data_IF_742113777545
#
_entry.id   IF_742113777545
#
_cell.length_a   1.000
_cell.length_b   1.000
_cell.length_c   1.000
_cell.angle_alpha   90.00
_cell.angle_beta   90.00
_cell.angle_gamma   90.00
#
_symmetry.space_group_name_H-M   'P 1'
#
loop_
_entity.id
_entity.type
_entity.pdbx_description
1 polymer ?
#
# COMPACT_ATOMS: atom_id res chain seq x y z
N UNK A 1 -25.53 -34.48 11.48
CA UNK A 1 -25.13 -34.54 10.15
C UNK A 1 -24.47 -33.42 9.95
N UNK A 2 -25.02 -32.35 9.44
CA UNK A 2 -24.66 -30.84 8.68
C UNK A 2 -22.84 -30.74 8.99
N UNK A 3 -22.90 -30.43 10.63
CA UNK A 3 -21.80 -30.41 10.80
C UNK A 3 -20.63 -31.67 11.05
N UNK A 4 -20.39 -32.60 10.82
CA UNK A 4 -19.76 -33.91 10.39
C UNK A 4 -19.82 -33.69 9.30
N UNK A 5 -20.46 -33.33 7.64
CA UNK A 5 -20.02 -33.24 6.76
C UNK A 5 -19.10 -31.97 6.15
N UNK A 6 -19.37 -31.05 6.94
CA UNK A 6 -18.68 -29.66 7.11
C UNK A 6 -17.32 -30.21 7.97
N UNK A 7 -17.33 -30.77 9.04
CA UNK A 7 -15.80 -30.65 9.60
C UNK A 7 -15.18 -32.36 8.52
N UNK A 8 -15.47 -32.95 7.75
CA UNK A 8 -15.04 -33.76 6.66
C UNK A 8 -14.77 -32.98 5.73
N UNK A 9 -15.56 -32.51 4.69
CA UNK A 9 -15.51 -31.37 4.29
C UNK A 9 -14.01 -30.31 3.55
N UNK A 10 -13.88 -29.62 5.24
CA UNK A 10 -12.89 -28.88 5.80
C UNK A 10 -11.35 -30.20 6.03
N UNK A 11 -11.71 -31.19 5.82
CA UNK A 11 -10.56 -32.32 6.87
C UNK A 11 -10.22 -31.81 8.25
N UNK A 12 -11.08 -31.73 8.79
CA UNK A 12 -10.76 -31.56 10.44
C UNK A 12 -11.10 -32.63 11.08
N UNK A 13 -11.57 -33.91 10.69
CA UNK A 13 -11.36 -35.04 10.91
C UNK A 13 -10.38 -35.92 11.34
N UNK A 14 -9.43 -35.30 10.95
CA UNK A 14 -7.63 -35.80 11.00
C UNK A 14 -7.11 -34.78 12.51
N UNK A 15 -6.20 -35.71 13.29
CA UNK A 15 -5.64 -34.97 13.93
C UNK A 15 -4.46 -33.40 13.60
N UNK A 16 -4.70 -32.78 14.18
CA UNK A 16 -3.64 -31.38 14.27
C UNK A 16 -2.78 -31.11 13.08
N UNK A 17 -1.51 -32.12 13.72
CA UNK A 17 -0.56 -32.28 12.75
C UNK A 17 -0.60 -33.16 11.38
N UNK A 18 -1.56 -33.90 11.42
CA UNK A 18 -1.50 -34.13 9.98
C UNK A 18 -2.63 -33.27 8.83
N UNK A 19 -3.29 -32.42 9.58
CA UNK A 19 -4.02 -31.55 8.91
C UNK A 19 -2.87 -30.53 8.19
N UNK A 20 -2.43 -30.04 9.62
CA UNK A 20 -0.94 -29.15 8.83
C UNK A 20 -0.23 -29.81 7.85
N UNK A 21 0.37 -30.96 7.55
CA UNK A 21 1.30 -32.05 7.20
C UNK A 21 0.46 -32.33 5.50
N UNK A 22 -0.95 -32.16 5.53
CA UNK A 22 -1.65 -32.15 4.28
C UNK A 22 -1.70 -31.11 3.87
N UNK A 23 -2.23 -30.12 4.40
CA UNK A 23 -2.18 -28.79 3.88
C UNK A 23 -0.63 -27.55 3.19
N UNK A 24 -0.24 -28.30 3.87
CA UNK A 24 1.51 -28.12 3.07
C UNK A 24 1.79 -28.48 2.06
N UNK A 25 1.17 -30.06 1.67
CA UNK A 25 1.89 -30.43 1.00
C UNK A 25 0.57 -30.00 -0.39
N UNK A 26 -0.25 -29.47 -0.25
CA UNK A 26 -1.00 -29.36 -1.48
C UNK A 26 -0.63 -28.06 -1.52
N UNK A 27 -0.33 -26.93 -0.39
CA UNK A 27 0.68 -25.84 -1.09
C UNK A 27 1.55 -26.06 -1.70
N UNK A 28 2.25 -27.01 -1.83
CA UNK A 28 3.69 -27.01 -2.04
C UNK A 28 3.81 -28.01 -3.53
N UNK A 29 3.37 -29.07 -3.48
CA UNK A 29 3.17 -29.96 -4.52
C UNK A 29 1.62 -29.72 -5.57
N UNK A 30 0.49 -28.70 -4.94
CA UNK A 30 -0.49 -28.37 -6.33
C UNK A 30 0.01 -26.80 -6.16
N UNK A 31 0.42 -26.59 -5.67
CA UNK A 31 0.11 -24.87 -5.28
C UNK A 31 -1.55 -24.39 -4.98
N UNK A 32 -2.19 -25.53 -4.07
CA UNK A 32 -3.65 -25.27 -3.48
C UNK A 32 -3.74 -24.58 -2.01
N UNK A 33 -4.09 -23.53 -2.06
CA UNK A 33 -4.34 -22.38 -1.36
C UNK A 33 -5.52 -23.04 -0.65
N UNK A 34 -6.57 -23.66 -1.01
CA UNK A 34 -7.98 -24.17 -0.48
C UNK A 34 -8.90 -22.55 -1.08
N UNK A 35 -9.82 -23.27 -0.55
CA UNK A 35 -11.05 -22.23 -0.74
C UNK A 35 -11.70 -20.98 -0.13
N UNK A 36 -11.86 -20.01 -0.04
CA UNK A 36 -12.08 -18.82 0.28
C UNK A 36 -13.55 -18.99 1.45
N UNK A 37 -13.63 -19.35 2.64
CA UNK A 37 -14.83 -19.37 3.22
C UNK A 37 -15.64 -18.64 3.40
N UNK A 38 -15.58 -17.49 3.18
CA UNK A 38 -16.48 -16.35 2.84
C UNK A 38 -17.25 -15.80 1.39
N UNK A 39 -16.24 -16.46 0.53
CA UNK A 39 -16.92 -15.91 -0.70
C UNK A 39 -17.06 -17.29 -1.53
N UNK A 40 -16.34 -18.48 -1.64
CA UNK A 40 -16.33 -19.90 -1.66
C UNK A 40 -15.88 -20.10 -3.36
N UNK A 41 -14.96 -19.49 -3.59
CA UNK A 41 -13.84 -19.08 -4.40
C UNK A 41 -12.13 -19.34 -3.75
N UNK A 42 -11.64 -19.63 -5.36
CA UNK A 42 -10.23 -20.55 -4.59
C UNK A 42 -9.21 -19.12 -4.63
N UNK A 43 -8.90 -19.40 -3.11
CA UNK A 43 -7.63 -18.34 -2.63
C UNK A 43 -6.61 -17.64 -3.60
N UNK A 44 -6.13 -18.94 -4.22
CA UNK A 44 -5.12 -18.87 -5.61
C UNK A 44 -5.61 -17.70 -6.47
N UNK A 45 -6.97 -17.67 -7.09
CA UNK A 45 -7.13 -17.37 -8.25
C UNK A 45 -7.87 -15.62 -7.60
N UNK A 46 -8.19 -15.52 -6.59
CA UNK A 46 -8.04 -14.25 -5.48
C UNK A 46 -6.96 -13.15 -5.43
N UNK A 47 -5.69 -14.38 -5.52
CA UNK A 47 -4.06 -13.82 -5.26
C UNK A 47 -3.78 -13.00 -6.12
N UNK A 48 -4.09 -14.04 -8.03
CA UNK A 48 -3.68 -13.82 -9.12
C UNK A 48 -4.66 -12.48 -9.50
N UNK A 49 -5.75 -12.28 -9.10
CA UNK A 49 -6.49 -11.04 -9.93
C UNK A 49 -5.58 -9.75 -8.92
N UNK A 50 -5.83 -9.92 -7.36
CA UNK A 50 -5.63 -8.96 -6.67
C UNK A 50 -4.27 -8.29 -6.58
N UNK A 51 -2.92 -9.11 -6.79
CA UNK A 51 -1.70 -8.85 -6.35
C UNK A 51 -1.31 -7.97 -7.47
N UNK A 52 -1.57 -8.36 -8.66
CA UNK A 52 -1.15 -7.57 -9.70
C UNK A 52 -1.50 -5.92 -9.33
N UNK A 53 -2.58 -5.65 -9.10
CA UNK A 53 -3.14 -4.05 -8.73
C UNK A 53 -1.96 -3.67 -7.23
N UNK A 54 -2.14 -4.63 -6.75
CA UNK A 54 -1.92 -4.10 -4.86
C UNK A 54 -0.18 -4.07 -4.93
N UNK A 55 0.81 -4.49 -6.26
CA UNK A 55 2.03 -4.21 -6.69
C UNK A 55 2.35 -2.95 -7.26
N UNK A 56 1.30 -3.11 -8.09
CA UNK A 56 1.11 -1.83 -9.01
C UNK A 56 1.14 -0.56 -8.34
N UNK A 57 -0.06 -0.38 -7.87
CA UNK A 57 -0.08 0.52 -6.67
C UNK A 57 1.14 0.95 -5.63
N UNK A 58 1.34 0.03 -5.13
CA UNK A 58 2.36 -0.21 -4.11
C UNK A 58 4.21 0.57 -4.53
N UNK A 59 4.44 0.01 -5.65
CA UNK A 59 5.80 0.77 -6.43
C UNK A 59 5.31 1.88 -6.67
N UNK A 60 4.41 2.24 -7.43
CA UNK A 60 4.04 3.64 -7.32
C UNK A 60 3.68 4.88 -6.70
N UNK A 61 3.41 3.76 -5.14
CA UNK A 61 3.81 4.62 -3.70
C UNK A 61 4.77 4.86 -3.30
N UNK A 62 5.35 4.26 -3.36
CA UNK A 62 7.02 4.52 -3.35
C UNK A 62 7.89 5.12 -3.90
N UNK A 63 7.26 5.07 -5.37
CA UNK A 63 8.24 6.02 -6.38
C UNK A 63 7.68 7.46 -5.44
N UNK A 64 6.17 7.85 -5.75
CA UNK A 64 5.81 8.79 -5.47
C UNK A 64 6.65 9.38 -4.17
N UNK A 65 6.56 8.49 -3.03
CA UNK A 65 7.54 9.24 -2.04
C UNK A 65 8.61 8.92 -1.56
N UNK A 66 9.56 8.49 -2.77
CA UNK A 66 10.71 8.87 -2.94
C UNK A 66 11.20 10.13 -4.13
N UNK A 67 10.41 10.58 -4.46
CA UNK A 67 10.36 11.73 -5.30
C UNK A 67 9.96 13.13 -4.70
N UNK A 68 9.44 13.12 -3.56
CA UNK A 68 8.62 13.68 -2.35
C UNK A 68 9.86 14.16 -1.82
N UNK A 69 10.07 13.09 -0.83
CA UNK A 69 10.87 12.79 0.76
C UNK A 69 12.15 13.21 0.28
N UNK A 70 12.76 12.95 -0.81
CA UNK A 70 14.48 13.26 -0.89
C UNK A 70 14.22 14.53 -1.21
N UNK A 71 14.07 15.29 -2.27
CA UNK A 71 14.22 16.63 -2.08
C UNK A 71 13.54 17.38 -0.63
N UNK A 72 13.06 17.18 -0.68
CA UNK A 72 12.44 18.27 0.97
C UNK A 72 13.29 17.55 2.22
N UNK A 73 13.72 16.23 2.45
CA UNK A 73 14.46 16.11 3.28
C UNK A 73 15.94 17.28 3.19
N UNK A 74 16.70 16.87 2.01
CA UNK A 74 17.42 17.40 1.48
C UNK A 74 17.72 18.85 2.14
N UNK A 75 16.47 19.78 1.31
CA UNK A 75 16.47 21.02 1.86
C UNK A 75 16.16 21.10 2.78
N UNK A 76 15.56 20.78 3.88
CA UNK A 76 15.02 20.88 5.22
C UNK A 76 16.63 20.48 6.17
N UNK A 77 17.53 19.80 5.83
CA UNK A 77 18.58 19.59 6.49
C UNK A 77 19.51 20.34 6.05
N UNK A 78 19.80 21.46 4.90
CA UNK A 78 20.67 21.84 4.24
C UNK A 78 20.40 23.58 5.16
N UNK A 79 18.55 23.81 4.73
CA UNK A 79 18.08 24.97 5.16
C UNK A 79 17.83 24.69 6.41
N UNK A 80 18.48 24.44 7.00
CA UNK A 80 17.94 24.51 9.21
C UNK A 80 17.53 25.51 9.42
N UNK A 81 16.92 25.21 10.10
CA UNK A 81 16.10 26.88 11.23
C UNK A 81 15.65 27.81 10.29
N UNK A 82 15.55 27.30 9.06
CA UNK A 82 14.37 28.56 8.33
C UNK A 82 13.06 28.12 8.31
N UNK A 83 12.42 29.15 7.81
CA UNK A 83 10.76 28.95 7.27
C UNK A 83 10.58 27.70 6.68
N UNK A 84 11.26 27.49 5.68
CA UNK A 84 10.99 26.27 5.13
C UNK A 84 11.10 24.96 5.64
N UNK A 85 12.06 24.85 6.45
CA UNK A 85 12.53 23.36 7.43
C UNK A 85 11.29 23.65 7.79
N UNK A 86 11.30 24.95 8.55
CA UNK A 86 9.50 24.83 9.60
C UNK A 86 8.09 24.34 8.92
N UNK A 87 8.08 24.64 7.86
CA UNK A 87 6.75 24.25 7.10
C UNK A 87 7.05 23.01 6.62
N UNK A 88 8.25 22.47 6.29
CA UNK A 88 8.37 20.94 5.45
C UNK A 88 7.90 19.42 7.07
N UNK A 89 8.84 20.21 8.01
CA UNK A 89 8.56 19.28 9.01
C UNK A 89 6.84 19.50 9.99
N UNK A 90 6.07 20.43 9.62
CA UNK A 90 4.73 20.47 9.51
C UNK A 90 3.93 19.68 8.55
N UNK A 91 4.31 19.81 7.72
CA UNK A 91 3.89 18.93 5.94
C UNK A 91 3.79 17.23 6.92
N UNK A 92 5.35 16.86 7.11
CA UNK A 92 5.44 15.61 7.30
C UNK A 92 5.04 15.15 8.13
N UNK A 93 4.14 16.14 9.48
CA UNK A 93 3.76 15.82 10.50
C UNK A 93 2.13 16.07 10.20
N UNK A 94 1.57 16.52 9.42
CA UNK A 94 0.35 16.73 8.48
C UNK A 94 0.52 15.34 8.07
N UNK A 95 1.51 14.60 7.24
CA UNK A 95 0.97 13.23 6.51
C UNK A 95 0.99 11.89 7.39
N UNK A 96 1.77 12.12 8.68
CA UNK A 96 1.36 10.98 9.42
C UNK A 96 0.13 10.75 10.32
N UNK A 97 -0.39 12.65 10.71
CA UNK A 97 -1.35 12.50 11.48
C UNK A 97 -2.86 12.09 10.77
N UNK A 98 -2.46 12.38 9.68
CA UNK A 98 -4.14 12.22 8.64
C UNK A 98 -3.68 10.50 8.15
N UNK A 99 -5.58 9.92 8.88
CA UNK A 99 -5.88 8.50 8.85
C UNK A 99 -5.75 8.67 7.03
N UNK A 100 -5.10 7.46 6.18
CA UNK A 100 -5.29 7.64 4.67
C UNK A 100 -6.55 7.39 4.13
N UNK A 101 -7.04 6.50 4.55
CA UNK A 101 -8.40 5.80 4.72
C UNK A 101 -9.42 7.11 4.96
N UNK A 102 -9.05 8.41 5.66
CA UNK A 102 -10.16 8.95 5.56
C UNK A 102 -9.85 9.74 4.63
N UNK A 103 -8.63 10.51 4.18
CA UNK A 103 -7.97 11.19 2.82
C UNK A 103 -8.46 10.86 2.03
N UNK A 104 -8.73 9.59 1.58
CA UNK A 104 -9.06 9.13 0.61
C UNK A 104 -10.79 8.64 -0.07
N UNK A 105 -11.26 8.93 1.41
CA UNK A 105 -12.80 9.14 1.27
C UNK A 105 -13.18 10.79 0.98
N UNK A 106 -12.14 11.84 1.17
CA UNK A 106 -12.36 12.82 1.20
C UNK A 106 -12.00 13.15 0.05
N UNK A 107 -10.72 12.68 -0.66
CA UNK A 107 -10.78 12.98 -2.11
C UNK A 107 -11.76 12.02 -3.09
N UNK A 108 -12.36 11.57 -2.63
CA UNK A 108 -13.68 11.18 -3.71
C UNK A 108 -14.82 11.92 -3.19
N UNK A 109 -14.84 12.06 -2.23
CA UNK A 109 -16.82 12.68 -1.68
C UNK A 109 -16.33 13.77 -1.86
N UNK A 110 -15.61 15.11 -1.85
CA UNK A 110 -15.39 16.14 -2.00
C UNK A 110 -15.88 17.05 -3.62
N UNK A 111 -14.92 16.30 -4.52
CA UNK A 111 -15.27 16.43 -5.91
C UNK A 111 -16.55 15.54 -6.67
N UNK A 112 -16.93 14.49 -6.17
CA UNK A 112 -18.09 14.11 -6.46
C UNK A 112 -19.29 15.44 -6.23
N UNK A 113 -19.04 15.91 -5.00
CA UNK A 113 -19.85 17.20 -4.74
C UNK A 113 -19.81 17.99 -5.49
N UNK A 114 -18.57 18.55 -5.31
CA UNK A 114 -18.47 19.74 -6.12
C UNK A 114 -18.46 20.02 -7.67
N UNK A 115 -18.39 19.01 -8.09
CA UNK A 115 -17.88 18.80 -9.42
C UNK A 115 -18.13 17.94 -10.17
N UNK A 116 -19.10 17.28 -9.63
CA UNK A 116 -19.91 16.01 -10.09
C UNK A 116 -18.87 14.28 -10.83
N UNK A 117 -17.39 14.81 -10.07
CA UNK A 117 -16.27 14.13 -10.76
C UNK A 117 -16.06 12.75 -9.64
N UNK A 118 -16.26 11.42 -10.62
CA UNK A 118 -15.72 9.91 -10.09
C UNK A 118 -14.70 9.73 -10.29
N UNK A 119 -14.18 8.79 -9.70
CA UNK A 119 -12.78 8.04 -10.08
C UNK A 119 -13.06 6.64 -10.99
N UNK A 120 -12.58 6.80 -11.72
CA UNK A 120 -12.45 5.34 -12.84
C UNK A 120 -12.82 4.05 -12.06
N UNK A 121 -14.17 3.61 -12.25
CA UNK A 121 -14.20 2.53 -11.49
C UNK A 121 -13.66 1.06 -12.51
N UNK A 122 -13.68 1.01 -13.96
CA UNK A 122 -12.69 0.19 -14.89
C UNK A 122 -12.02 0.00 -14.57
N UNK A 123 -10.73 -1.35 -14.42
CA UNK A 123 -9.86 -1.47 -13.89
C UNK A 123 -9.07 -1.43 -15.73
N UNK A 124 -8.01 -0.23 -15.60
CA UNK A 124 -7.01 -0.59 -16.92
C UNK A 124 -5.79 -1.14 -16.90
N UNK A 125 -5.35 -1.78 -17.88
CA UNK A 125 -4.47 -2.81 -17.40
C UNK A 125 -2.92 -1.55 -17.61
N UNK A 126 -2.08 -1.76 -17.37
CA UNK A 126 -1.10 -1.04 -17.60
C UNK A 126 -0.41 -1.68 -19.29
N UNK A 127 -0.13 -2.66 -19.12
CA UNK A 127 -0.30 -3.09 -20.93
C UNK A 127 -1.03 -2.70 -21.92
N UNK A 128 -2.35 -2.54 -21.80
CA UNK A 128 -2.83 -1.96 -22.45
C UNK A 128 -2.96 -0.01 -23.00
N UNK A 129 -3.47 0.20 -21.77
CA UNK A 129 -2.89 2.33 -21.45
C UNK A 129 -2.54 2.00 -20.74
N UNK A 130 -1.00 2.53 -20.95
CA UNK A 130 -0.37 3.28 -19.56
C UNK A 130 -0.41 4.63 -18.94
N UNK A 131 -1.45 5.40 -19.95
CA UNK A 131 -1.77 6.34 -19.46
C UNK A 131 -2.90 6.46 -18.51
N UNK A 132 -4.33 5.81 -19.71
CA UNK A 132 -4.79 5.49 -18.64
C UNK A 132 -4.62 4.85 -17.34
N UNK A 133 -4.34 3.85 -17.17
CA UNK A 133 -4.15 3.42 -15.82
C UNK A 133 -2.90 4.46 -15.11
N UNK A 134 -2.39 4.75 -15.42
CA UNK A 134 -1.34 5.63 -14.69
C UNK A 134 -2.58 7.10 -13.76
N UNK A 135 -3.41 7.77 -14.65
CA UNK A 135 -4.34 8.53 -14.41
C UNK A 135 -5.41 7.56 -13.48
N UNK A 136 -5.24 6.49 -13.38
CA UNK A 136 -6.36 5.72 -12.60
C UNK A 136 -5.68 5.47 -11.01
N UNK A 137 -4.41 5.08 -10.91
CA UNK A 137 -3.85 4.64 -10.09
C UNK A 137 -3.12 5.56 -9.30
N UNK A 138 -2.90 7.01 -9.89
CA UNK A 138 -1.98 7.94 -9.48
C UNK A 138 -2.12 8.35 -7.96
N UNK A 139 -4.15 8.64 -7.93
CA UNK A 139 -4.21 9.46 -6.54
C UNK A 139 -4.46 8.16 -5.27
N UNK A 140 -4.94 6.81 -5.47
CA UNK A 140 -4.54 6.13 -4.69
C UNK A 140 -3.21 6.07 -4.01
N UNK A 141 -2.19 5.70 -5.14
CA UNK A 141 -0.71 6.06 -4.95
C UNK A 141 -0.53 7.04 -4.06
N UNK A 142 -1.00 8.16 -4.53
CA UNK A 142 -0.44 9.35 -4.10
C UNK A 142 -0.83 9.56 -2.22
N UNK A 143 -1.86 8.57 -2.11
CA UNK A 143 -2.50 8.73 -0.82
C UNK A 143 -1.85 7.80 0.13
N UNK A 144 -1.52 6.72 -0.35
CA UNK A 144 -0.60 5.78 0.12
C UNK A 144 0.29 6.19 0.42
N UNK A 145 1.30 6.64 -0.25
CA UNK A 145 2.67 7.28 -0.01
C UNK A 145 2.91 8.82 0.81
N UNK A 146 1.81 9.37 1.34
CA UNK A 146 1.23 9.91 2.17
C UNK A 146 2.35 9.77 3.51
N UNK A 147 1.55 8.30 4.13
CA UNK A 147 2.15 7.68 5.14
C UNK A 147 4.01 8.23 4.96
N UNK A 148 4.04 7.02 3.98
CA UNK A 148 5.64 6.88 3.58
C UNK A 148 5.99 8.46 3.69
N UNK A 149 5.88 8.83 3.21
CA UNK A 149 6.27 10.54 2.83
C UNK A 149 6.60 11.00 4.37
N UNK A 150 5.40 11.20 4.93
CA UNK A 150 6.28 11.83 6.39
C UNK A 150 7.28 11.14 7.58
N UNK A 151 7.22 9.98 7.16
CA UNK A 151 7.98 9.15 7.88
C UNK A 151 9.54 9.72 7.27
N UNK A 152 9.47 9.00 5.89
CA UNK A 152 10.65 9.33 5.56
C UNK A 152 11.56 10.61 4.82
N UNK A 153 10.61 11.63 4.56
CA UNK A 153 10.84 13.34 4.96
C UNK A 153 11.54 13.31 6.88
N UNK A 154 11.13 13.14 7.58
CA UNK A 154 11.58 13.09 9.17
C UNK A 154 12.99 12.28 9.66
N UNK A 155 13.09 10.73 8.81
CA UNK A 155 14.32 10.12 9.02
C UNK A 155 15.39 10.53 8.15
N UNK A 156 15.05 10.86 6.82
CA UNK A 156 16.22 11.13 5.90
C UNK A 156 16.54 12.16 6.44
N UNK A 157 16.30 13.52 6.89
CA UNK A 157 16.48 14.45 7.23
C UNK A 157 16.94 14.47 8.54
N UNK A 158 17.27 13.70 9.34
CA UNK A 158 18.18 13.30 10.60
C UNK A 158 19.32 12.55 9.79
N UNK A 159 19.54 12.16 9.37
CA UNK A 159 20.52 10.96 8.33
C UNK A 159 20.85 12.35 7.90
N UNK A 160 20.94 12.97 7.21
CA UNK A 160 21.25 14.23 6.21
C UNK A 160 22.03 15.09 7.31
N UNK A 161 21.57 15.57 8.59
CA UNK A 161 21.77 16.81 9.59
C UNK A 161 23.17 15.56 9.91
N UNK A 162 23.68 14.47 10.20
CA UNK A 162 24.91 13.57 11.08
C UNK A 162 25.49 14.08 10.17
N UNK A 163 25.35 13.66 8.63
CA UNK A 163 26.33 13.72 7.72
C UNK A 163 26.90 14.93 7.27
N UNK A 164 26.11 16.17 7.25
CA UNK A 164 26.41 17.22 6.96
C UNK A 164 27.37 18.15 8.40
N UNK A 165 27.19 17.60 9.46
CA UNK A 165 27.86 18.01 10.60
C UNK A 165 29.06 17.23 10.42
N UNK A 166 29.91 16.12 9.98
CA UNK A 166 31.43 15.48 9.80
C UNK A 166 32.22 16.57 9.23
N UNK A 167 33.04 16.71 10.26
CA UNK A 167 34.29 17.53 9.96
C UNK A 167 34.88 17.43 8.57
N UNK A 168 34.57 16.00 7.65
CA UNK A 168 34.83 16.35 6.31
C UNK A 168 34.29 16.90 5.00
N UNK A 169 33.38 17.53 5.06
CA UNK A 169 32.24 18.04 4.43
C UNK A 169 32.59 19.17 4.45
#
# INVERSE_FOLDING_TARGET
ELRAQLEAQLGLDAPIPVQYVRWWKDVLLHGDLGDSIFMGVSVKDQIKQRLPVTLEIGVLALIIAMLISFPIAIFSAVRQDTIGDYAFRSLAIIFISLPEFWVGIMVVVFPSIWWGWSPPIINISLWDDPIGNLKMYILPAAILGMGINGVNMRLMRTMMLEVVREDYI
#
